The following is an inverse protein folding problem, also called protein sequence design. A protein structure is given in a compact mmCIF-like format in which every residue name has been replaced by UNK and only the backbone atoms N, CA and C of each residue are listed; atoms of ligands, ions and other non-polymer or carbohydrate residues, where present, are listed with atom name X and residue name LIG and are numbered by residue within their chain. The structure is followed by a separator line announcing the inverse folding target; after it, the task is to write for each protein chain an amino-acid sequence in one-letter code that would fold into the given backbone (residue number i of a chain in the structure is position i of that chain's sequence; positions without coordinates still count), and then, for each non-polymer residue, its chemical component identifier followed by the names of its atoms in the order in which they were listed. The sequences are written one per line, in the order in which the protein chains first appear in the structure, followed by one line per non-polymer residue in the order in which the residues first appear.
data_IF_565890625991
#
_entry.id   IF_565890625991
#
_cell.length_a   1.000
_cell.length_b   1.000
_cell.length_c   1.000
_cell.angle_alpha   90.00
_cell.angle_beta   90.00
_cell.angle_gamma   90.00
#
_symmetry.space_group_name_H-M   'P 1'
#
loop_
_entity.id
_entity.type
_entity.pdbx_description
1 polymer ?
#
# COMPACT_ATOMS: atom_id res chain seq x y z
N UNK A 1 -21.50 10.89 16.77
CA UNK A 1 -20.39 10.16 16.07
C UNK A 1 -20.00 8.79 17.19
N UNK A 2 -19.76 7.70 16.70
CA UNK A 2 -19.04 6.78 17.53
C UNK A 2 -17.67 6.92 18.01
N UNK A 3 -17.45 5.96 18.47
CA UNK A 3 -16.06 6.27 19.34
C UNK A 3 -15.03 6.32 18.27
N UNK A 4 -15.39 4.79 17.58
CA UNK A 4 -14.04 5.12 16.12
C UNK A 4 -14.31 6.24 15.31
N UNK A 5 -15.51 6.99 14.59
CA UNK A 5 -15.55 7.77 14.30
C UNK A 5 -14.97 9.36 14.56
N UNK A 6 -15.38 8.83 16.38
CA UNK A 6 -14.75 10.33 16.71
C UNK A 6 -13.45 10.56 16.70
N UNK A 7 -12.44 9.17 17.18
CA UNK A 7 -11.10 9.26 16.56
C UNK A 7 -10.68 9.69 15.55
N UNK A 8 -11.11 8.85 14.50
CA UNK A 8 -10.88 9.43 13.00
C UNK A 8 -10.81 10.45 12.77
N UNK A 9 -12.00 11.32 12.87
CA UNK A 9 -12.26 12.37 12.74
C UNK A 9 -11.32 13.59 13.65
N UNK A 10 -10.74 13.71 14.57
CA UNK A 10 -10.27 14.18 15.66
C UNK A 10 -8.69 14.40 14.61
N UNK A 11 -8.09 12.84 14.11
CA UNK A 11 -6.92 13.03 13.58
C UNK A 11 -7.03 13.58 12.03
N UNK A 12 -7.92 13.50 11.38
CA UNK A 12 -8.57 14.39 10.52
C UNK A 12 -8.25 15.72 10.70
N UNK A 13 -9.02 16.37 11.48
CA UNK A 13 -9.25 17.73 12.01
C UNK A 13 -7.84 18.30 12.49
N UNK A 14 -7.06 17.49 12.78
CA UNK A 14 -5.58 17.74 13.23
C UNK A 14 -4.80 17.88 12.39
N UNK A 15 -4.68 17.31 10.96
CA UNK A 15 -4.11 17.30 10.11
C UNK A 15 -4.55 18.18 9.29
N UNK A 16 -5.97 19.08 9.06
CA UNK A 16 -6.54 19.75 8.08
C UNK A 16 -5.65 21.22 8.88
N UNK A 17 -5.59 21.12 10.05
CA UNK A 17 -5.42 22.46 11.04
C UNK A 17 -4.18 22.44 10.60
N UNK A 18 -3.12 21.33 10.78
CA UNK A 18 -1.81 21.28 10.30
C UNK A 18 -1.48 22.24 8.75
N UNK A 19 -2.70 21.26 7.78
CA UNK A 19 -2.38 21.92 6.55
C UNK A 19 -2.51 23.75 6.58
N UNK A 20 -3.81 24.18 7.69
CA UNK A 20 -3.95 25.27 7.80
C UNK A 20 -2.80 26.19 8.32
N UNK A 21 -2.14 26.10 8.99
CA UNK A 21 -0.42 26.73 9.57
C UNK A 21 0.44 26.73 8.74
N UNK A 22 0.58 25.53 7.26
CA UNK A 22 1.30 25.67 6.43
C UNK A 22 0.90 27.09 5.60
N UNK A 23 -0.57 26.69 5.50
CA UNK A 23 -0.86 28.44 4.38
C UNK A 23 -0.90 29.08 5.25
N UNK A 24 -0.63 29.69 6.47
CA UNK A 24 -0.87 30.51 7.56
C UNK A 24 0.49 31.28 7.20
N UNK A 25 1.47 30.39 7.30
CA UNK A 25 2.85 30.33 7.25
C UNK A 25 3.32 31.32 5.57
N UNK A 26 3.30 30.49 4.93
CA UNK A 26 3.45 30.62 3.37
C UNK A 26 2.37 32.32 3.01
N UNK A 27 1.51 32.47 4.05
CA UNK A 27 1.08 33.85 3.63
C UNK A 27 1.43 35.21 4.97
N UNK A 28 2.10 35.03 5.75
CA UNK A 28 2.72 35.39 6.63
C UNK A 28 4.01 36.32 6.06
N UNK A 29 4.60 34.94 5.92
CA UNK A 29 6.10 35.11 4.60
C UNK A 29 6.00 35.84 3.26
N UNK A 30 4.79 36.22 2.41
CA UNK A 30 4.84 37.32 1.37
C UNK A 30 4.84 36.13 0.49
N UNK A 31 4.57 34.68 0.55
CA UNK A 31 5.12 33.51 -0.54
C UNK A 31 4.06 33.02 -1.17
N UNK A 32 2.68 33.43 -0.92
CA UNK A 32 1.71 32.75 -1.56
C UNK A 32 1.29 32.98 -2.64
N UNK A 33 1.55 34.13 -3.34
CA UNK A 33 1.39 34.05 -5.08
C UNK A 33 2.64 33.34 -5.79
N UNK A 34 3.87 33.48 -5.40
CA UNK A 34 5.07 32.54 -6.23
C UNK A 34 4.64 31.05 -5.19
N UNK A 35 4.03 30.66 -4.66
CA UNK A 35 3.66 29.13 -4.29
C UNK A 35 2.83 28.18 -4.94
N UNK A 36 3.23 26.96 -4.97
CA UNK A 36 2.45 25.97 -5.55
C UNK A 36 1.60 25.39 -4.04
N UNK A 37 0.79 25.25 -4.38
CA UNK A 37 0.26 23.78 -2.90
C UNK A 37 -0.20 22.71 -3.78
N UNK A 38 -0.23 21.98 -3.75
CA UNK A 38 -0.67 20.53 -3.94
C UNK A 38 -1.21 19.70 -2.86
N UNK A 39 -2.28 19.32 -2.34
CA UNK A 39 -2.71 18.54 -1.28
C UNK A 39 -3.25 17.08 -1.84
N UNK A 40 -2.16 16.32 -1.43
CA UNK A 40 -3.27 14.82 -1.84
C UNK A 40 -2.70 13.02 -0.65
N UNK A 41 -2.52 12.57 -0.80
CA UNK A 41 -2.59 11.07 -0.19
C UNK A 41 -2.07 10.36 -0.85
N UNK A 42 -0.85 9.32 0.04
CA UNK A 42 -0.27 8.67 -0.99
C UNK A 42 -1.26 7.11 -1.70
N UNK A 43 -2.33 6.95 -0.89
CA UNK A 43 -2.75 5.81 -1.01
C UNK A 43 -4.39 6.27 -0.39
N UNK A 44 -5.70 4.99 -1.00
CA UNK A 44 -6.64 4.93 -0.65
C UNK A 44 -6.76 4.50 1.27
N UNK A 45 -8.16 4.58 1.44
CA UNK A 45 -7.95 4.21 3.57
C UNK A 45 -7.54 3.22 3.78
N UNK A 46 -7.31 2.97 4.91
CA UNK A 46 -6.79 1.41 5.28
C UNK A 46 -8.04 0.97 6.10
N UNK A 47 -8.34 -0.40 5.87
CA UNK A 47 -9.48 -1.59 6.35
C UNK A 47 -9.33 -1.40 8.40
N UNK A 48 -10.76 -1.09 8.11
CA UNK A 48 -10.99 -0.85 9.73
C UNK A 48 -10.97 -2.79 10.51
N UNK A 49 -9.78 -2.58 11.63
CA UNK A 49 -10.36 -4.02 12.42
C UNK A 49 -11.49 -4.04 13.14
N UNK A 50 -11.61 -5.77 13.25
CA UNK A 50 -13.19 -5.89 14.02
C UNK A 50 -13.08 -5.54 15.09
N UNK A 51 -11.95 -6.15 16.09
CA UNK A 51 -11.37 -5.41 17.27
C UNK A 51 -10.60 -4.57 17.80
N UNK A 52 -10.39 -3.86 18.43
CA UNK A 52 -9.21 -3.04 18.94
C UNK A 52 -8.17 -3.90 19.52
N UNK A 53 -6.91 -3.73 18.70
CA UNK A 53 -5.36 -4.44 19.20
C UNK A 53 -5.56 -3.66 20.38
N UNK A 54 -3.87 -3.85 21.14
CA UNK A 54 -3.49 -3.58 21.97
C UNK A 54 -2.54 -2.15 21.12
N UNK A 55 -3.05 -1.01 22.24
CA UNK A 55 -2.31 -0.03 21.48
C UNK A 55 -0.75 -0.07 21.46
N UNK A 56 -0.19 0.73 19.99
CA UNK A 56 0.92 -0.06 19.48
C UNK A 56 1.79 1.58 19.69
N UNK A 57 3.05 1.43 20.22
CA UNK A 57 4.05 2.64 20.03
C UNK A 57 4.48 2.53 18.83
N UNK A 58 4.28 3.50 17.61
CA UNK A 58 4.90 3.79 16.80
C UNK A 58 6.02 4.57 16.70
N UNK A 59 7.28 4.04 16.82
CA UNK A 59 8.69 4.05 16.65
C UNK A 59 8.66 4.88 15.95
N UNK A 60 8.66 5.51 14.82
CA UNK A 60 8.89 6.76 13.84
C UNK A 60 7.75 7.90 13.90
N UNK A 61 6.71 7.72 15.06
CA UNK A 61 6.22 9.38 15.19
C UNK A 61 6.58 9.46 16.82
N UNK A 62 7.34 8.36 17.67
CA UNK A 62 7.75 8.67 18.61
C UNK A 62 6.31 8.89 19.64
N UNK A 63 5.02 8.14 19.09
CA UNK A 63 3.64 8.12 19.74
C UNK A 63 2.86 7.16 19.56
N UNK A 64 1.87 6.42 20.93
CA UNK A 64 1.32 5.85 20.84
C UNK A 64 -0.10 6.01 19.96
N UNK A 65 0.37 4.85 18.74
CA UNK A 65 -0.81 4.98 17.56
C UNK A 65 -2.27 4.10 17.52
N UNK A 66 -3.49 4.79 17.73
CA UNK A 66 -4.53 4.07 18.03
C UNK A 66 -4.73 2.29 17.37
N UNK A 67 -3.93 2.13 16.14
CA UNK A 67 -4.09 1.53 15.34
C UNK A 67 -5.66 1.25 14.26
N UNK A 68 -5.37 -0.03 13.65
CA UNK A 68 -6.40 -0.07 12.29
C UNK A 68 -7.85 -0.19 12.95
N UNK A 69 -7.86 -0.18 14.22
CA UNK A 69 -9.52 -0.58 14.98
C UNK A 69 -10.37 0.38 14.61
N UNK A 70 -9.59 2.00 14.51
CA UNK A 70 -10.18 3.13 14.65
C UNK A 70 -10.13 3.95 13.24
N UNK A 71 -9.26 2.86 12.34
CA UNK A 71 -9.13 3.59 10.77
C UNK A 71 -10.61 3.19 10.47
N UNK A 72 -11.93 4.33 10.07
CA UNK A 72 -13.16 4.26 9.49
C UNK A 72 -13.05 4.84 8.13
N UNK A 73 -11.28 4.97 7.73
CA UNK A 73 -11.59 6.29 6.42
C UNK A 73 -12.33 5.30 5.51
N UNK A 74 -13.25 6.66 4.30
CA UNK A 74 -14.01 5.99 3.32
C UNK A 74 -13.52 6.03 2.08
N UNK A 75 -13.65 5.77 1.13
CA UNK A 75 -13.33 5.24 -0.34
C UNK A 75 -14.11 5.44 -0.84
N UNK A 76 -15.55 6.44 -0.40
CA UNK A 76 -16.53 7.29 -1.15
C UNK A 76 -17.33 6.67 -1.77
N UNK A 77 -17.12 5.20 -1.75
CA UNK A 77 -18.15 4.21 -2.30
C UNK A 77 -17.75 3.85 -3.97
N UNK A 78 -15.76 3.71 -3.65
CA UNK A 78 -15.50 3.04 -4.61
C UNK A 78 -14.64 1.52 -4.06
N UNK A 79 -14.79 0.63 -5.03
CA UNK A 79 -14.32 -0.65 -4.43
C UNK A 79 -12.25 -0.66 -4.21
N UNK A 80 -12.29 -1.82 -3.38
CA UNK A 80 -10.97 -1.92 -2.57
C UNK A 80 -10.57 -0.59 -1.65
N UNK A 81 -10.05 -0.89 -1.26
CA UNK A 81 -9.01 -0.35 0.05
C UNK A 81 -7.43 0.11 -0.18
N UNK A 82 -6.66 0.80 0.80
CA UNK A 82 -5.45 0.90 0.83
C UNK A 82 -4.97 -1.05 0.62
N UNK A 83 -4.00 -1.15 -0.03
CA UNK A 83 -3.48 -2.48 -0.59
C UNK A 83 -4.00 -3.15 -1.86
N UNK A 84 -5.14 -2.42 -2.65
CA UNK A 84 -5.77 -2.47 -3.41
C UNK A 84 -5.79 -1.78 -4.51
N UNK A 85 -5.40 -2.49 -5.84
CA UNK A 85 -5.57 -1.76 -6.88
C UNK A 85 -6.78 -1.32 -7.40
N UNK A 86 -7.97 -1.51 -7.25
CA UNK A 86 -9.34 -1.12 -7.50
C UNK A 86 -9.18 0.35 -6.93
N UNK A 87 -10.12 1.00 -7.79
CA UNK A 87 -10.23 2.91 -7.55
C UNK A 87 -10.51 3.31 -6.20
N UNK A 88 -10.64 2.09 -5.17
CA UNK A 88 -10.67 2.41 -3.81
C UNK A 88 -9.25 2.88 -2.93
N UNK A 89 -8.68 2.24 -3.66
CA UNK A 89 -7.40 1.46 -3.21
C UNK A 89 -5.96 3.27 -4.14
N UNK A 90 -6.37 3.18 -5.29
CA UNK A 90 -5.43 3.80 -5.81
C UNK A 90 -5.94 5.52 -5.85
N UNK A 91 -7.13 5.49 -6.45
CA UNK A 91 -7.67 7.24 -5.73
C UNK A 91 -7.81 7.85 -4.92
N UNK A 92 -6.88 8.98 -5.12
CA UNK A 92 -6.56 9.98 -4.04
C UNK A 92 -7.34 11.14 -4.22
N UNK A 93 -7.71 12.07 -2.85
CA UNK A 93 -8.04 13.47 -3.85
C UNK A 93 -6.66 14.03 -4.23
N UNK A 94 -6.72 15.23 -4.52
CA UNK A 94 -6.07 16.15 -5.28
C UNK A 94 -6.63 17.07 -4.68
N UNK A 95 -5.68 18.60 -4.34
CA UNK A 95 -6.14 19.78 -4.58
C UNK A 95 -5.39 20.65 -4.69
N UNK A 96 -5.15 21.45 -5.94
CA UNK A 96 -4.24 22.45 -6.56
C UNK A 96 -4.42 23.85 -6.40
N UNK A 97 -3.47 24.85 -5.05
CA UNK A 97 -3.95 26.07 -5.33
C UNK A 97 -2.08 26.99 -5.32
N UNK A 98 -2.66 27.59 -6.48
CA UNK A 98 -1.58 28.64 -7.30
C UNK A 98 -2.62 29.99 -7.63
N UNK A 99 -2.00 30.91 -6.92
CA UNK A 99 -2.79 32.14 -7.08
C UNK A 99 -1.97 32.72 -8.02
N UNK A 100 -3.12 33.59 -9.06
CA UNK A 100 -2.76 33.94 -10.46
C UNK A 100 -2.87 32.75 -12.30
N UNK A 101 -2.47 31.82 -11.24
CA UNK A 101 -2.22 30.75 -12.06
C UNK A 101 -3.35 29.58 -12.55
N UNK A 102 -3.88 28.94 -11.15
CA UNK A 102 -5.18 28.03 -10.93
C UNK A 102 -6.34 28.90 -10.81
N UNK A 103 -7.08 28.60 -11.60
CA UNK A 103 -8.39 29.17 -11.39
C UNK A 103 -9.34 28.68 -10.00
N UNK A 104 -9.52 29.15 -9.26
CA UNK A 104 -10.34 29.12 -7.69
C UNK A 104 -11.29 28.45 -8.32
N UNK A 105 -11.93 27.46 -6.69
CA UNK A 105 -13.04 27.11 -6.82
C UNK A 105 -13.34 25.75 -7.80
N UNK A 106 -12.57 25.77 -9.21
CA UNK A 106 -12.75 24.89 -10.22
C UNK A 106 -12.88 22.91 -9.84
N UNK A 107 -13.41 22.58 -10.15
CA UNK A 107 -13.22 21.27 -10.32
C UNK A 107 -12.75 20.75 -11.70
N UNK A 108 -12.17 20.03 -11.99
CA UNK A 108 -11.63 19.30 -13.49
C UNK A 108 -12.40 17.45 -13.07
N UNK A 109 -13.04 17.22 -13.55
CA UNK A 109 -13.74 15.35 -13.08
C UNK A 109 -13.57 14.80 -14.59
N UNK A 110 -12.82 15.24 -15.29
CA UNK A 110 -12.05 14.54 -16.63
C UNK A 110 -10.62 14.34 -16.69
N UNK A 111 -9.69 15.10 -16.25
CA UNK A 111 -8.19 14.99 -16.70
C UNK A 111 -7.61 13.52 -15.10
N UNK A 112 -7.57 13.02 -16.06
CA UNK A 112 -6.59 11.76 -15.07
C UNK A 112 -5.25 11.96 -14.54
N UNK A 113 -5.18 12.49 -13.48
CA UNK A 113 -3.59 12.64 -13.03
C UNK A 113 -3.26 11.68 -12.00
N UNK A 114 -2.34 11.14 -12.45
CA UNK A 114 -1.31 10.22 -11.10
C UNK A 114 -0.44 10.98 -10.90
N UNK A 115 0.61 10.13 -9.48
CA UNK A 115 1.96 10.49 -9.32
C UNK A 115 3.12 10.73 -10.35
N UNK A 116 3.16 9.87 -11.22
CA UNK A 116 3.93 10.19 -12.36
C UNK A 116 3.92 11.24 -12.87
N UNK A 117 2.70 11.68 -13.11
CA UNK A 117 2.98 12.98 -13.50
C UNK A 117 3.17 13.98 -12.75
N UNK A 118 3.23 14.36 -11.66
CA UNK A 118 3.87 15.52 -10.54
C UNK A 118 5.38 15.76 -11.67
N UNK A 119 6.56 14.93 -11.82
CA UNK A 119 8.07 15.52 -12.16
C UNK A 119 7.77 16.33 -13.68
N UNK A 120 7.51 15.89 -14.52
CA UNK A 120 6.51 16.50 -15.78
C UNK A 120 6.26 17.62 -15.27
N UNK A 121 5.57 18.11 -14.90
CA UNK A 121 4.45 18.79 -14.67
C UNK A 121 5.02 20.19 -13.57
N UNK A 122 5.65 19.75 -12.95
CA UNK A 122 6.44 20.95 -11.85
C UNK A 122 7.80 21.05 -12.30
N UNK A 123 8.59 20.35 -13.29
CA UNK A 123 9.60 20.95 -14.29
C UNK A 123 8.98 21.90 -15.17
N UNK A 124 7.73 21.67 -15.97
CA UNK A 124 7.42 22.64 -16.58
C UNK A 124 6.86 24.00 -16.13
N UNK A 125 6.58 23.65 -14.79
CA UNK A 125 5.53 24.94 -13.73
C UNK A 125 7.12 26.17 -13.55
N UNK A 126 7.94 24.99 -13.00
CA UNK A 126 9.23 25.99 -12.88
C UNK A 126 10.28 26.27 -14.07
N UNK A 127 9.57 26.27 -14.84
CA UNK A 127 10.59 26.24 -16.20
C UNK A 127 12.15 25.59 -16.32
N UNK A 128 12.12 24.15 -15.78
CA UNK A 128 12.79 23.43 -15.93
C UNK A 128 13.01 22.46 -16.87
N UNK A 129 13.89 22.55 -17.92
CA UNK A 129 14.11 21.57 -18.92
C UNK A 129 14.54 20.08 -18.65
N UNK A 130 13.61 19.20 -18.20
CA UNK A 130 14.12 17.76 -17.98
C UNK A 130 14.92 17.43 -19.03
N UNK A 131 16.14 15.94 -18.45
CA UNK A 131 17.07 15.69 -19.53
C UNK A 131 16.76 15.43 -20.95
N UNK A 132 17.41 15.35 -21.89
CA UNK A 132 17.06 14.99 -23.28
C UNK A 132 16.72 13.51 -23.48
N UNK A 133 17.22 12.89 -22.60
CA UNK A 133 17.17 11.17 -22.00
C UNK A 133 16.50 10.84 -21.21
N UNK A 134 15.21 11.34 -20.41
CA UNK A 134 14.93 11.58 -19.31
C UNK A 134 13.21 10.51 -20.10
N UNK A 135 13.40 9.13 -19.47
CA UNK A 135 12.03 8.63 -20.29
C UNK A 135 11.51 7.91 -18.66
N UNK A 136 10.71 9.39 -18.49
CA UNK A 136 9.69 8.98 -17.70
C UNK A 136 7.98 8.44 -18.13
N UNK A 137 7.57 7.70 -16.75
CA UNK A 137 6.23 7.40 -17.00
C UNK A 137 5.31 8.69 -17.43
N UNK A 138 5.00 9.44 -16.28
CA UNK A 138 4.69 11.04 -16.68
C UNK A 138 4.23 11.61 -17.97
N UNK A 139 3.50 12.55 -17.82
CA UNK A 139 2.80 13.40 -18.64
C UNK A 139 3.27 14.52 -18.16
N UNK A 140 3.13 15.85 -18.94
CA UNK A 140 3.12 17.07 -18.38
C UNK A 140 1.78 17.63 -18.93
N UNK A 141 1.21 17.68 -17.15
CA UNK A 141 0.08 18.23 -16.93
C UNK A 141 -0.53 19.62 -16.71
N UNK A 142 0.70 20.41 -16.79
CA UNK A 142 0.39 21.48 -16.25
C UNK A 142 -0.53 22.74 -16.78
N UNK A 143 -1.12 21.98 -18.30
CA UNK A 143 -2.82 23.02 -18.77
C UNK A 143 -3.70 22.77 -17.55
N UNK A 144 -3.71 21.35 -16.87
CA UNK A 144 -4.76 20.71 -16.13
C UNK A 144 -4.23 21.96 -15.09
N UNK A 145 -3.59 21.70 -14.42
CA UNK A 145 -3.32 22.75 -13.29
C UNK A 145 -3.65 23.96 -13.36
N UNK A 146 -3.80 24.76 -14.93
CA UNK A 146 -4.23 26.24 -15.42
C UNK A 146 -5.97 26.49 -15.76
N UNK A 147 -6.25 25.07 -15.13
CA UNK A 147 -7.90 24.57 -15.14
C UNK A 147 -8.75 24.22 -16.49
N UNK A 148 -7.65 23.74 -17.60
CA UNK A 148 -7.70 23.10 -18.74
C UNK A 148 -8.26 21.82 -18.42
N UNK A 149 -9.33 21.03 -19.31
CA UNK A 149 -9.49 19.64 -19.32
C UNK A 149 -8.29 18.86 -20.20
N UNK A 150 -7.81 17.74 -19.65
CA UNK A 150 -6.74 17.14 -20.90
C UNK A 150 -7.32 15.79 -20.77
N UNK A 151 -7.16 15.20 -21.72
CA UNK A 151 -7.22 13.73 -21.80
C UNK A 151 -5.75 13.33 -22.48
N UNK A 152 -5.35 12.55 -20.91
CA UNK A 152 -3.84 12.33 -21.25
C UNK A 152 -3.76 11.07 -22.71
N UNK A 153 -2.73 11.10 -23.10
CA UNK A 153 -2.20 10.53 -24.15
C UNK A 153 -1.64 8.90 -23.78
N UNK A 154 -0.93 8.57 -22.48
CA UNK A 154 -0.52 7.46 -22.57
C UNK A 154 -1.60 6.57 -21.52
N UNK A 155 -1.51 5.40 -21.51
CA UNK A 155 -1.81 4.38 -20.57
C UNK A 155 -1.05 4.74 -19.24
N UNK A 156 -2.14 4.47 -18.09
CA UNK A 156 -1.16 4.24 -16.67
C UNK A 156 -1.35 2.89 -16.36
N UNK A 157 0.08 2.77 -15.68
CA UNK A 157 -0.30 1.24 -15.22
C UNK A 157 0.29 0.96 -13.62
N UNK A 158 -0.01 0.01 -12.80
CA UNK A 158 -0.02 -0.30 -11.65
C UNK A 158 0.51 -1.83 -11.81
N UNK A 159 1.80 -2.23 -11.04
CA UNK A 159 1.97 -3.86 -10.78
C UNK A 159 1.79 -3.61 -8.61
N UNK A 160 1.17 -4.76 -8.57
CA UNK A 160 1.04 -4.93 -7.15
C UNK A 160 1.70 -6.12 -6.66
N UNK A 161 2.76 -6.60 -6.04
CA UNK A 161 3.34 -7.45 -5.02
C UNK A 161 2.24 -8.09 -3.96
N UNK A 162 1.31 -7.70 -3.62
CA UNK A 162 0.99 -7.70 -2.25
C UNK A 162 0.22 -8.74 -2.21
N UNK A 163 -0.29 -8.99 -0.89
CA UNK A 163 -0.83 -10.40 -0.12
C UNK A 163 -1.80 -11.23 -0.48
N UNK A 164 -1.80 -12.14 -0.27
CA UNK A 164 -2.88 -13.10 -0.33
C UNK A 164 -3.54 -13.11 0.25
N UNK A 165 -5.06 -13.27 0.45
CA UNK A 165 -6.47 -13.34 1.34
C UNK A 165 -6.54 -11.83 1.85
N UNK A 166 -7.25 -11.40 0.84
CA UNK A 166 -8.84 -10.56 0.89
C UNK A 166 -9.05 -10.16 -0.79
N UNK A 167 -10.50 -10.57 -0.85
CA UNK A 167 -11.35 -10.44 -2.21
C UNK A 167 -10.47 -9.45 -3.66
N UNK A 168 -10.58 -7.88 -2.93
CA UNK A 168 -9.87 -7.28 -3.52
C UNK A 168 -8.42 -7.05 -3.67
N UNK A 169 -7.60 -7.89 -3.52
CA UNK A 169 -6.67 -7.83 -3.55
C UNK A 169 -5.54 -9.08 -4.10
N UNK A 170 -6.31 -9.75 -4.83
CA UNK A 170 -5.72 -10.61 -5.75
C UNK A 170 -4.91 -10.09 -7.73
N UNK A 171 -5.90 -8.72 -7.71
CA UNK A 171 -4.90 -8.08 -9.02
C UNK A 171 -3.57 -7.97 -8.85
N UNK A 172 -2.55 -8.41 -9.62
CA UNK A 172 -1.19 -7.96 -9.94
C UNK A 172 -0.61 -7.06 -10.71
N UNK A 173 -1.44 -7.01 -11.99
CA UNK A 173 -1.05 -5.98 -13.24
C UNK A 173 -2.40 -5.27 -13.48
N UNK A 174 -2.06 -4.09 -13.90
CA UNK A 174 -3.60 -3.18 -14.29
C UNK A 174 -2.99 -2.28 -15.11
N UNK A 175 -3.60 -1.80 -16.13
CA UNK A 175 -3.93 -0.60 -16.85
C UNK A 175 -4.89 0.06 -17.24
N UNK A 176 -4.87 1.36 -16.93
CA UNK A 176 -5.72 2.01 -17.83
C UNK A 176 -5.33 2.80 -18.69
N UNK A 177 -5.92 2.91 -20.00
CA UNK A 177 -6.22 3.61 -20.77
C UNK A 177 -7.42 4.34 -21.59
N UNK A 178 -7.28 5.79 -21.15
CA UNK A 178 -8.81 6.35 -21.26
C UNK A 178 -9.36 6.63 -20.46
N UNK A 179 -10.89 5.42 -20.85
CA UNK A 179 -11.87 5.29 -19.91
C UNK A 179 -11.85 3.87 -19.59
N UNK A 180 -11.08 2.95 -19.83
CA UNK A 180 -11.11 1.57 -19.73
C UNK A 180 -9.76 1.12 -18.85
N UNK A 181 -10.40 0.42 -17.39
CA UNK A 181 -9.00 0.34 -16.91
C UNK A 181 -9.29 -1.80 -16.95
N UNK A 182 -8.29 -2.01 -16.76
CA UNK A 182 -7.93 -3.61 -16.94
C UNK A 182 -7.35 -3.74 -15.63
N UNK A 183 -7.95 -4.89 -15.01
CA UNK A 183 -7.00 -5.24 -13.98
C UNK A 183 -7.12 -7.07 -14.36
N UNK A 184 -5.90 -7.50 -13.93
CA UNK A 184 -5.16 -8.96 -14.01
C UNK A 184 -4.62 -9.91 -13.22
N UNK A 185 -4.33 -10.76 -13.26
CA UNK A 185 -3.50 -11.87 -12.38
C UNK A 185 -2.24 -11.63 -13.08
N UNK A 186 -1.07 -12.10 -12.51
CA UNK A 186 0.37 -12.22 -13.73
C UNK A 186 -0.06 -12.96 -14.63
N UNK A 187 -0.49 -14.23 -14.73
CA UNK A 187 -0.81 -14.99 -15.83
C UNK A 187 -1.64 -14.73 -16.78
N UNK A 188 -2.13 -13.51 -16.89
CA UNK A 188 -3.68 -13.39 -16.98
C UNK A 188 -4.80 -14.47 -16.85
N UNK A 189 -5.01 -15.37 -16.34
CA UNK A 189 -5.52 -16.23 -16.14
C UNK A 189 -7.21 -15.48 -15.47
N UNK A 190 -7.19 -14.37 -14.42
CA UNK A 190 -8.12 -13.87 -14.15
C UNK A 190 -8.00 -12.37 -15.33
N UNK A 191 -8.97 -11.90 -15.87
CA UNK A 191 -8.96 -10.78 -16.03
C UNK A 191 -10.32 -9.77 -15.80
N UNK A 192 -10.93 -8.59 -15.14
CA UNK A 192 -11.73 -8.05 -15.40
C UNK A 192 -11.78 -6.66 -15.81
N UNK A 193 -12.92 -5.70 -16.37
CA UNK A 193 -12.61 -5.09 -17.36
C UNK A 193 -13.80 -4.15 -17.00
N UNK A 194 -13.16 -2.76 -16.75
CA UNK A 194 -14.34 -1.76 -16.52
C UNK A 194 -14.18 -0.46 -16.90
N UNK A 195 -15.41 0.27 -17.49
CA UNK A 195 -15.62 1.59 -17.93
C UNK A 195 -15.70 2.50 -16.50
N UNK A 196 -14.63 3.16 -16.07
CA UNK A 196 -14.66 3.84 -14.92
C UNK A 196 -15.00 5.27 -15.10
N UNK A 197 -15.83 5.94 -15.94
CA UNK A 197 -16.97 7.08 -16.07
C UNK A 197 -17.98 6.96 -15.58
N UNK A 198 -18.73 5.25 -16.17
CA UNK A 198 -19.78 4.63 -16.29
C UNK A 198 -20.06 4.30 -14.65
N UNK A 199 -18.89 3.10 -14.37
CA UNK A 199 -18.97 2.32 -13.43
C UNK A 199 -17.56 2.73 -12.73
N UNK A 200 -17.16 3.97 -11.67
CA UNK A 200 -16.79 4.71 -10.55
C UNK A 200 -16.43 3.26 -9.92
N UNK A 201 -17.37 2.71 -9.24
CA UNK A 201 -17.44 1.56 -8.39
C UNK A 201 -16.55 0.18 -8.56
N UNK A 202 -16.45 -0.13 -10.13
CA UNK A 202 -15.94 -1.59 -10.79
C UNK A 202 -17.09 -2.72 -10.03
N UNK A 203 -18.33 -2.38 -10.08
CA UNK A 203 -19.26 -3.09 -9.70
C UNK A 203 -19.34 -4.28 -11.18
N UNK A 204 -19.25 -3.85 -12.17
CA UNK A 204 -19.62 -4.62 -13.38
C UNK A 204 -18.57 -4.88 -13.65
N UNK A 205 -18.16 -6.18 -14.23
CA UNK A 205 -17.50 -6.55 -14.89
C UNK A 205 -17.86 -6.93 -16.50
N UNK A 206 -16.88 -5.98 -17.34
CA UNK A 206 -17.88 -6.52 -18.84
C UNK A 206 -16.53 -6.95 -19.55
N UNK A 207 -15.45 -7.63 -19.26
CA UNK A 207 -14.44 -8.08 -20.39
C UNK A 207 -15.12 -9.66 -21.08
N UNK A 208 -16.52 -10.03 -20.98
CA UNK A 208 -16.78 -11.01 -21.78
C UNK A 208 -17.63 -10.15 -23.14
N UNK A 209 -18.17 -9.02 -22.81
CA UNK A 209 -18.85 -8.42 -23.59
C UNK A 209 -17.81 -7.17 -24.77
N UNK A 210 -16.40 -7.33 -24.22
CA UNK A 210 -15.37 -6.74 -24.78
C UNK A 210 -14.08 -7.14 -24.82
N UNK A 211 -14.23 -8.18 -25.51
CA UNK A 211 -12.85 -9.35 -25.79
C UNK A 211 -12.08 -8.58 -26.60
N UNK A 212 -11.85 -7.87 -27.38
CA UNK A 212 -10.92 -6.71 -28.08
C UNK A 212 -10.20 -6.13 -27.22
N UNK A 213 -10.89 -5.25 -27.12
CA UNK A 213 -10.07 -4.58 -25.43
C UNK A 213 -9.83 -5.06 -24.57
N UNK A 214 -10.26 -6.24 -23.71
CA UNK A 214 -8.97 -7.39 -23.01
C UNK A 214 -7.75 -7.09 -23.64
N UNK A 215 -7.93 -8.13 -24.96
CA UNK A 215 -6.76 -8.31 -25.83
C UNK A 215 -5.19 -7.30 -25.26
N UNK A 216 -6.44 -6.25 -26.28
CA UNK A 216 -4.92 -4.73 -26.53
C UNK A 216 -4.87 -4.44 -25.01
N UNK A 217 -5.45 -4.28 -23.99
CA UNK A 217 -5.23 -3.83 -22.56
C UNK A 217 -4.58 -4.78 -22.17
N UNK A 218 -4.36 -6.13 -22.15
CA UNK A 218 -3.57 -7.26 -21.98
C UNK A 218 -2.26 -7.20 -22.56
N UNK A 219 -2.57 -6.83 -23.92
CA UNK A 219 -0.55 -6.61 -24.15
C UNK A 219 -0.32 -5.64 -23.56
N UNK A 220 -0.78 -4.59 -23.42
CA UNK A 220 -0.42 -3.74 -23.25
C UNK A 220 0.18 -3.54 -22.04
N UNK A 221 -0.36 -4.03 -20.70
CA UNK A 221 -0.05 -4.93 -19.37
C UNK A 221 1.26 -5.69 -19.32
N UNK A 222 1.39 -6.65 -20.20
CA UNK A 222 2.55 -7.15 -20.54
C UNK A 222 3.50 -6.41 -21.04
N UNK A 223 3.44 -5.99 -21.99
CA UNK A 223 4.77 -5.09 -22.67
C UNK A 223 5.37 -4.25 -21.41
N UNK A 224 4.53 -3.74 -21.05
CA UNK A 224 4.71 -2.41 -19.92
C UNK A 224 5.72 -3.74 -18.90
N UNK A 225 4.95 -4.27 -18.18
CA UNK A 225 5.81 -5.19 -17.47
C UNK A 225 7.19 -6.11 -17.32
N UNK A 226 7.13 -6.01 -18.76
CA UNK A 226 8.53 -6.45 -19.44
C UNK A 226 9.74 -5.13 -19.43
N UNK A 227 9.34 -4.14 -19.22
CA UNK A 227 10.35 -3.33 -19.53
C UNK A 227 10.42 -2.74 -17.83
N UNK A 228 9.61 -3.15 -16.74
CA UNK A 228 10.57 -3.03 -15.91
C UNK A 228 11.54 -3.64 -14.97
N UNK A 229 12.67 -2.66 -14.24
CA UNK A 229 13.87 -3.41 -13.94
C UNK A 229 13.14 -5.26 -12.90
N UNK A 230 14.14 -6.00 -13.10
CA UNK A 230 13.88 -7.14 -12.21
C UNK A 230 14.46 -7.13 -11.14
N UNK A 231 15.53 -5.82 -10.89
CA UNK A 231 15.88 -5.73 -9.28
C UNK A 231 16.27 -4.33 -9.26
N UNK A 232 16.42 -3.73 -8.58
CA UNK A 232 16.80 -2.27 -7.50
C UNK A 232 17.98 -2.21 -8.33
N UNK A 233 18.07 -0.55 -8.90
CA UNK A 233 19.41 -0.09 -9.43
C UNK A 233 20.59 0.18 -8.24
N UNK A 234 21.38 -0.55 -8.26
CA UNK A 234 22.18 -0.03 -7.22
C UNK A 234 22.78 1.30 -7.27
N UNK A 235 23.07 1.78 -8.13
CA UNK A 235 23.32 3.17 -7.64
C UNK A 235 22.25 4.10 -7.48
N UNK A 236 20.79 3.61 -7.28
CA UNK A 236 19.68 4.29 -6.51
C UNK A 236 20.08 4.01 -5.14
N UNK A 237 20.48 2.89 -4.61
CA UNK A 237 20.42 2.21 -3.19
C UNK A 237 21.15 3.86 -2.45
N UNK A 238 20.43 4.33 -1.34
CA UNK A 238 21.21 5.09 -0.71
C UNK A 238 22.53 4.32 0.11
N UNK A 239 23.82 4.95 -0.09
CA UNK A 239 25.14 4.75 0.69
C UNK A 239 24.94 4.86 1.96
N UNK A 240 23.62 5.88 2.39
CA UNK A 240 23.81 5.82 4.06
C UNK A 240 23.01 4.62 4.67
N UNK A 241 23.03 3.59 4.04
CA UNK A 241 22.67 2.14 4.14
C UNK A 241 24.06 1.63 3.90
N UNK A 242 25.54 2.35 3.61
CA UNK A 242 26.86 1.26 4.04
C UNK A 242 26.55 0.77 5.51
N UNK A 243 27.03 -0.53 5.18
CA UNK A 243 27.00 -1.29 6.65
C UNK A 243 27.13 -1.01 8.04
N UNK A 244 26.63 0.38 8.54
CA UNK A 244 26.96 1.00 9.78
C UNK A 244 25.54 0.63 10.41
N UNK A 245 24.30 0.09 9.37
CA UNK A 245 22.85 -0.01 10.11
C UNK A 245 23.45 -1.52 9.33
N UNK A 246 23.80 -2.17 8.72
CA UNK A 246 24.11 -3.50 8.10
C UNK A 246 25.02 -4.61 9.41
N UNK A 247 25.60 -3.88 10.59
CA UNK A 247 26.52 -3.94 11.68
C UNK A 247 25.68 -3.44 12.85
N UNK A 248 24.50 -2.47 12.57
CA UNK A 248 23.60 -2.32 13.98
C UNK A 248 22.85 -3.56 13.21
N UNK A 249 22.57 -4.74 14.82
CA UNK A 249 21.99 -5.64 14.03
C UNK A 249 20.49 -5.52 13.92
N UNK A 250 20.12 -5.42 12.64
CA UNK A 250 18.98 -5.37 12.27
C UNK A 250 17.84 -5.94 13.41
N UNK A 251 17.32 -5.60 14.20
CA UNK A 251 17.16 -5.81 15.74
C UNK A 251 17.02 -7.53 15.81
N UNK A 252 18.77 -8.23 16.08
CA UNK A 252 18.38 -9.74 15.41
C UNK A 252 17.85 -10.19 15.67
N UNK A 253 16.61 -10.91 14.93
CA UNK A 253 15.68 -11.37 14.78
C UNK A 253 15.76 -12.67 16.50
N UNK A 254 15.79 -12.02 17.22
CA UNK A 254 16.56 -12.54 18.70
C UNK A 254 17.04 -13.87 17.92
N UNK A 255 18.46 -14.15 18.76
CA UNK A 255 19.06 -15.59 18.44
C UNK A 255 18.53 -16.11 19.43
N UNK A 256 17.43 -16.88 19.41
CA UNK A 256 16.48 -17.31 20.40
C UNK A 256 15.35 -16.30 20.88
N UNK A 257 14.13 -15.76 19.58
CA UNK A 257 13.22 -15.23 20.74
C UNK A 257 12.13 -16.52 20.27
N UNK A 258 12.48 -17.91 21.26
CA UNK A 258 11.77 -18.66 21.30
C UNK A 258 10.23 -17.74 21.78
N UNK A 259 9.06 -18.48 21.14
CA UNK A 259 8.09 -17.93 21.88
C UNK A 259 7.75 -17.43 23.11
N UNK A 260 7.68 -16.65 23.66
CA UNK A 260 7.24 -16.59 25.22
C UNK A 260 6.56 -17.94 25.66
N UNK A 261 7.04 -18.09 27.27
CA UNK A 261 6.38 -19.28 27.56
C UNK A 261 4.66 -19.06 27.47
N UNK A 262 4.12 -17.86 27.27
CA UNK A 262 2.66 -17.44 27.41
C UNK A 262 2.39 -18.27 25.79
N UNK A 263 2.92 -17.87 24.69
CA UNK A 263 3.16 -18.38 23.83
C UNK A 263 3.06 -19.86 23.28
N UNK A 264 3.86 -20.19 23.77
CA UNK A 264 4.42 -21.94 23.82
C UNK A 264 2.94 -21.94 24.42
N UNK A 265 2.75 -21.85 25.51
CA UNK A 265 1.02 -22.56 26.12
C UNK A 265 0.01 -22.15 25.42
N UNK A 266 0.17 -21.81 24.45
CA UNK A 266 -0.66 -21.03 23.86
C UNK A 266 -0.63 -22.49 22.65
N UNK A 267 0.11 -21.98 22.28
CA UNK A 267 0.97 -23.35 20.66
C UNK A 267 0.95 -24.45 20.79
N UNK A 268 1.11 -25.10 22.32
CA UNK A 268 1.05 -26.32 23.01
C UNK A 268 -0.65 -27.23 22.83
N UNK A 269 -1.42 -25.92 23.47
CA UNK A 269 -2.90 -26.44 22.66
C UNK A 269 -3.47 -26.41 21.86
N UNK A 270 -3.34 -25.53 21.00
CA UNK A 270 -3.52 -25.92 19.37
C UNK A 270 -2.46 -27.01 19.11
N UNK A 271 -1.24 -27.45 19.12
CA UNK A 271 -1.12 -28.53 18.22
C UNK A 271 -0.94 -29.88 18.81
N UNK A 272 -1.48 -29.32 19.76
CA UNK A 272 -1.61 -31.28 20.57
C UNK A 272 -3.21 -31.39 20.18
N UNK A 273 -3.29 -32.14 18.40
CA UNK A 273 -4.43 -32.55 18.16
C UNK A 273 -5.61 -33.84 18.29
N UNK A 274 -4.63 -34.27 19.03
CA UNK A 274 -5.39 -35.82 19.38
C UNK A 274 -5.68 -35.70 21.07
N UNK A 275 -5.15 -34.21 21.66
CA UNK A 275 -5.48 -34.27 23.26
C UNK A 275 -5.17 -34.90 23.70
N UNK A 276 -3.94 -36.05 23.90
CA UNK A 276 -2.78 -36.48 24.88
C UNK A 276 -2.27 -35.76 25.89
N UNK A 277 -1.71 -34.31 26.24
CA UNK A 277 -1.14 -33.73 27.13
C UNK A 277 0.52 -34.04 26.91
N UNK A 278 0.32 -34.37 25.42
CA UNK A 278 2.41 -34.00 24.90
C UNK A 278 2.32 -33.52 23.39
N UNK A 279 3.14 -33.21 23.00
CA UNK A 279 3.31 -33.09 21.70
C UNK A 279 4.51 -34.01 21.09
N UNK A 280 4.00 -34.67 20.16
CA UNK A 280 4.95 -35.45 19.00
C UNK A 280 5.92 -34.48 18.19
N UNK A 281 6.63 -35.31 17.65
CA UNK A 281 7.70 -34.47 16.99
C UNK A 281 6.89 -33.86 15.47
N UNK A 282 5.95 -34.64 14.86
CA UNK A 282 4.88 -34.74 13.56
C UNK A 282 4.36 -33.43 13.83
N UNK A 283 3.66 -33.80 15.61
CA UNK A 283 2.65 -32.25 15.81
C UNK A 283 3.14 -31.33 15.84
N UNK A 284 4.42 -31.04 16.76
CA UNK A 284 5.68 -30.04 16.42
C UNK A 284 6.04 -29.73 15.10
N UNK A 285 6.06 -30.15 14.57
CA UNK A 285 6.88 -30.16 13.10
C UNK A 285 5.48 -29.54 12.07
N UNK A 286 3.99 -29.78 11.88
CA UNK A 286 3.09 -29.49 11.61
C UNK A 286 2.62 -28.10 12.09
N UNK A 287 2.67 -27.59 13.83
CA UNK A 287 2.60 -26.78 13.89
C UNK A 287 3.33 -25.29 13.40
N UNK A 288 4.94 -25.79 13.12
CA UNK A 288 5.78 -24.94 12.88
C UNK A 288 6.21 -24.92 11.25
N UNK A 289 5.53 -25.54 10.52
CA UNK A 289 5.88 -25.69 8.91
C UNK A 289 6.08 -24.81 8.09
N UNK A 290 7.36 -24.83 7.46
CA UNK A 290 7.84 -24.14 6.71
C UNK A 290 9.13 -22.91 7.34
N UNK A 291 9.45 -24.20 8.80
CA UNK A 291 11.44 -23.49 9.53
C UNK A 291 11.73 -24.35 9.31
N UNK A 292 12.94 -23.74 9.36
CA UNK A 292 14.15 -24.93 9.21
C UNK A 292 14.37 -25.68 10.49
N UNK A 293 15.52 -26.78 11.20
CA UNK A 293 16.00 -26.85 12.23
C UNK A 293 15.07 -27.59 13.05
N UNK A 294 13.66 -28.02 12.62
CA UNK A 294 12.61 -28.12 13.50
C UNK A 294 13.17 -29.21 14.69
N UNK A 295 13.77 -30.58 13.79
CA UNK A 295 14.14 -31.72 14.58
C UNK A 295 15.10 -31.24 16.07
N UNK A 296 16.49 -30.63 15.73
CA UNK A 296 17.23 -29.96 16.52
C UNK A 296 16.55 -29.45 17.59
N UNK A 297 15.50 -28.37 17.22
CA UNK A 297 14.90 -27.23 17.98
C UNK A 297 14.18 -28.42 19.27
N UNK A 298 13.35 -29.67 18.66
CA UNK A 298 12.41 -30.29 19.37
C UNK A 298 13.26 -31.63 20.50
N UNK A 299 14.76 -31.72 20.34
CA UNK A 299 15.41 -32.32 21.08
C UNK A 299 15.73 -31.52 21.89
N UNK A 300 16.00 -30.24 21.81
CA UNK A 300 16.31 -29.07 22.79
C UNK A 300 15.52 -29.17 23.51
N UNK A 301 14.17 -29.17 23.42
CA UNK A 301 13.26 -29.14 24.00
C UNK A 301 12.68 -30.36 25.33
N UNK A 302 12.92 -31.68 24.44
CA UNK A 302 12.84 -32.93 24.93
C UNK A 302 13.72 -33.55 25.94
N UNK A 303 13.85 -33.46 27.31
CA UNK A 303 14.98 -32.96 28.70
C UNK A 303 14.77 -34.59 28.98
N UNK A 304 13.82 -35.07 28.63
CA UNK A 304 13.87 -36.51 29.08
C UNK A 304 13.94 -37.86 28.18
N UNK A 305 14.11 -37.23 26.82
CA UNK A 305 14.78 -38.40 26.00
C UNK A 305 13.66 -39.38 25.42
N UNK A 306 12.43 -39.07 25.26
CA UNK A 306 11.34 -40.17 25.12
C UNK A 306 10.64 -39.83 23.64
N UNK A 307 11.12 -38.95 22.98
CA UNK A 307 10.50 -38.29 22.19
C UNK A 307 9.15 -37.74 21.91
N UNK A 308 8.87 -37.40 23.11
CA UNK A 308 7.51 -35.98 23.60
C UNK A 308 7.64 -34.98 24.10
N UNK A 309 7.17 -34.11 23.87
CA UNK A 309 7.30 -33.09 24.74
C UNK A 309 5.95 -32.75 25.68
N UNK A 310 6.45 -33.28 26.80
CA UNK A 310 5.35 -32.40 27.77
C UNK A 310 5.09 -31.17 27.77
N UNK A 311 3.93 -30.56 27.96
CA UNK A 311 3.73 -29.02 28.66
C UNK A 311 4.82 -28.46 28.98
N UNK A 312 4.74 -29.20 30.22
CA UNK A 312 6.73 -28.19 31.07
C UNK A 312 7.37 -28.16 30.48
N UNK A 313 8.16 -29.47 29.54
CA UNK A 313 9.33 -29.08 28.60
C UNK A 313 9.14 -28.32 27.63
N UNK A 314 8.10 -27.84 27.04
CA UNK A 314 7.75 -27.18 25.83
C UNK A 314 8.17 -25.57 26.12
N UNK A 315 6.95 -25.27 27.46
CA UNK A 315 6.72 -23.93 27.89
C UNK A 315 7.90 -23.13 28.59
N UNK A 316 8.68 -23.69 29.00
CA UNK A 316 9.70 -23.41 29.71
C UNK A 316 11.05 -22.62 28.84
#
# INVERSE_FOLDING_TARGET
LDKQKQVYSAVITDGDNAVGAILDALKAEGLEDNTIVMFSSDNGPESTASQAGPEKRDPDANATGYGTYYSVGSSGGLRGRKRSVFEGGVRVPLIVRWPGHTPAGVKNDTTVFTAVDLLPTLCAAAGVKLPDDYQGDGENLLAALKGESIKRKRPIFWEWLGMKAEPDYWPRLVVRDGDWKLVMTDEAKRAELYRIPEDRAEATDVANDNPEIVARLTKLAIDWKATLPTKPNPECRSTQLTDENADQPNNPKPKGSGLTPEVRARAFVRWDVDKDDVLTLAEYQAGLKGQDDLETRFKGFDKNGDGKLTREEFVR
#
